data_IF_339165740888
#
_entry.id   IF_339165740888
#
_cell.length_a   1.000
_cell.length_b   1.000
_cell.length_c   1.000
_cell.angle_alpha   90.00
_cell.angle_beta   90.00
_cell.angle_gamma   90.00
#
_symmetry.space_group_name_H-M   'P 1'
#
loop_
_entity.id
_entity.type
_entity.pdbx_description
1 polymer ?
#
# COMPACT_ATOMS: atom_id res chain seq x y z
N UNK A 1 -8.62 12.95 -7.84
CA UNK A 1 -8.55 11.48 -9.05
C UNK A 1 -7.62 10.68 -8.79
N UNK A 2 -6.39 11.17 -8.82
CA UNK A 2 -5.42 10.23 -8.59
C UNK A 2 -5.17 9.46 -7.91
N UNK A 3 -5.49 9.71 -6.50
CA UNK A 3 -5.61 8.35 -5.62
C UNK A 3 -6.32 7.65 -5.29
N UNK A 4 -7.82 7.63 -6.16
CA UNK A 4 -8.52 6.91 -6.62
C UNK A 4 -8.73 6.04 -7.55
N UNK A 5 -7.88 6.36 -8.30
CA UNK A 5 -7.25 5.35 -9.85
C UNK A 5 -6.44 4.42 -8.64
N UNK A 6 -4.96 4.82 -7.80
CA UNK A 6 -4.27 4.04 -7.64
C UNK A 6 -4.67 3.26 -6.55
N UNK A 7 -5.92 3.75 -5.70
CA UNK A 7 -6.90 3.26 -4.72
C UNK A 7 -7.03 1.99 -5.44
N UNK A 8 -8.05 2.09 -6.69
CA UNK A 8 -8.55 1.25 -7.25
C UNK A 8 -7.58 0.03 -8.14
N UNK A 9 -6.63 0.54 -8.94
CA UNK A 9 -4.94 -0.67 -8.96
C UNK A 9 -4.67 -1.15 -7.86
N UNK A 10 -4.29 -0.77 -6.88
CA UNK A 10 -4.43 -1.46 -5.56
C UNK A 10 -5.77 -3.04 -5.36
N UNK A 11 -6.73 -2.67 -5.63
CA UNK A 11 -7.73 -3.54 -5.68
C UNK A 11 -7.62 -4.24 -6.15
N UNK A 12 -7.43 -4.09 -7.51
CA UNK A 12 -7.42 -5.32 -9.01
C UNK A 12 -5.96 -6.09 -8.42
N UNK A 13 -4.46 -5.15 -8.33
CA UNK A 13 -3.37 -6.18 -8.08
C UNK A 13 -4.22 -6.73 -6.87
N UNK A 14 -4.43 -6.64 -5.76
CA UNK A 14 -5.27 -7.57 -4.81
C UNK A 14 -6.39 -8.97 -5.47
N UNK A 15 -6.63 -8.34 -6.86
CA UNK A 15 -7.47 -9.82 -7.47
C UNK A 15 -6.56 -10.72 -8.00
N UNK A 16 -5.81 -10.52 -8.63
CA UNK A 16 -5.28 -11.02 -9.37
C UNK A 16 -3.96 -11.76 -8.58
N UNK A 17 -3.40 -11.00 -7.29
CA UNK A 17 -2.03 -11.50 -6.92
C UNK A 17 -2.46 -12.03 -5.43
N UNK A 18 -3.43 -12.34 -5.52
CA UNK A 18 -3.70 -12.64 -3.97
C UNK A 18 -3.36 -13.80 -3.46
N UNK A 19 -2.77 -15.11 -4.06
CA UNK A 19 -2.09 -16.35 -3.84
C UNK A 19 -0.17 -15.66 -3.29
N UNK A 20 0.16 -14.43 -4.28
CA UNK A 20 1.67 -14.31 -4.11
C UNK A 20 1.84 -13.01 -3.12
N UNK A 21 0.74 -12.66 -2.77
CA UNK A 21 0.99 -11.43 -1.98
C UNK A 21 0.41 -11.44 -0.32
N UNK A 22 -0.33 -12.69 -0.37
CA UNK A 22 -1.06 -13.62 0.92
C UNK A 22 -1.96 -12.61 1.58
N UNK A 23 -2.58 -12.66 2.61
CA UNK A 23 -3.86 -12.01 3.10
C UNK A 23 -3.78 -11.30 4.03
N UNK A 24 -2.09 -10.92 4.59
CA UNK A 24 -1.98 -9.66 5.04
C UNK A 24 -0.58 -9.44 4.88
N UNK A 25 -0.14 -7.84 4.87
CA UNK A 25 0.69 -7.66 4.83
C UNK A 25 1.79 -7.91 5.95
N UNK A 26 3.15 -8.48 5.96
CA UNK A 26 4.28 -8.99 6.19
C UNK A 26 5.23 -8.18 6.03
N UNK A 27 5.65 -7.31 7.32
CA UNK A 27 7.37 -6.51 6.71
C UNK A 27 8.24 -7.43 6.32
N UNK A 28 8.30 -8.78 6.18
CA UNK A 28 9.56 -9.69 6.36
C UNK A 28 9.44 -10.24 4.60
N UNK A 29 7.95 -10.27 4.02
CA UNK A 29 7.89 -10.63 2.70
C UNK A 29 7.63 -9.54 1.68
N UNK A 30 6.78 -8.31 2.37
CA UNK A 30 6.43 -7.09 1.64
C UNK A 30 7.73 -5.74 2.09
N UNK A 31 8.34 -5.42 0.87
CA UNK A 31 9.06 -4.09 1.11
C UNK A 31 8.23 -3.38 0.05
N UNK A 32 8.13 -2.16 0.03
CA UNK A 32 7.61 -0.99 -0.97
C UNK A 32 8.07 0.00 -0.72
N UNK A 33 8.91 0.44 -2.14
CA UNK A 33 9.71 1.62 -1.91
C UNK A 33 8.98 2.69 -3.19
N UNK A 34 9.53 3.92 -2.84
CA UNK A 34 8.77 5.06 -3.97
C UNK A 34 9.97 6.16 -3.82
N UNK A 35 9.91 7.18 -4.84
CA UNK A 35 10.52 7.91 -4.79
C UNK A 35 10.54 9.18 -3.83
N UNK A 36 11.42 9.78 -3.03
CA UNK A 36 11.49 11.41 -2.14
C UNK A 36 9.92 11.94 -2.62
N UNK A 37 9.80 11.94 -3.94
CA UNK A 37 8.57 13.32 -4.21
C UNK A 37 7.03 12.77 -3.11
N UNK A 38 6.68 13.85 -2.46
CA UNK A 38 5.12 13.73 -1.52
C UNK A 38 4.32 12.95 -2.55
N UNK A 39 4.07 13.35 -3.67
CA UNK A 39 3.02 12.44 -4.71
C UNK A 39 3.03 11.46 -5.11
N UNK A 40 4.27 11.24 -4.76
CA UNK A 40 4.78 9.41 -5.28
C UNK A 40 4.62 8.93 -4.03
N UNK A 41 4.61 9.12 -2.55
CA UNK A 41 4.40 8.74 -1.64
C UNK A 41 3.20 8.41 -1.29
N UNK A 42 1.74 9.09 -1.27
CA UNK A 42 0.79 9.56 -0.57
C UNK A 42 0.13 8.35 -2.36
N UNK A 43 0.90 8.81 -3.81
CA UNK A 43 0.44 7.38 -4.38
C UNK A 43 0.56 6.34 -4.02
N UNK A 44 1.49 5.61 -3.44
CA UNK A 44 1.90 4.50 -2.81
C UNK A 44 1.03 4.26 -1.87
N UNK A 45 0.59 4.70 -1.06
CA UNK A 45 -0.45 4.79 -0.10
C UNK A 45 -1.78 4.45 -0.03
N UNK A 46 -1.96 5.28 -1.53
CA UNK A 46 -3.27 4.92 -1.61
C UNK A 46 -3.39 3.80 -2.59
N UNK A 47 -2.36 3.13 -3.14
CA UNK A 47 -2.71 2.06 -3.95
C UNK A 47 -2.33 1.25 -2.88
N UNK A 48 -1.62 1.37 -1.50
CA UNK A 48 -1.25 -0.20 -0.36
C UNK A 48 -2.81 0.07 0.20
N UNK A 49 -3.70 1.23 0.53
CA UNK A 49 -4.86 0.96 1.11
C UNK A 49 -6.01 0.43 0.40
N UNK A 50 -6.00 0.26 -1.65
CA UNK A 50 -6.81 -1.05 -1.96
C UNK A 50 -5.91 -1.96 -1.70
N UNK A 51 -4.73 -2.41 -1.53
CA UNK A 51 -4.04 -3.39 -1.84
C UNK A 51 -4.50 -4.66 -0.27
N UNK A 52 -4.18 -3.66 0.36
CA UNK A 52 -4.32 -4.29 2.18
C UNK A 52 -5.31 -3.74 2.70
N UNK A 53 -6.54 -4.15 2.63
CA UNK A 53 -7.49 -4.04 2.98
C UNK A 53 -7.63 -5.11 4.19
N UNK A 54 -7.59 -4.35 5.71
CA UNK A 54 -8.04 -5.68 6.67
C UNK A 54 -9.63 -6.01 6.66
N UNK A 55 -9.66 -7.49 6.88
CA UNK A 55 -11.03 -8.05 7.46
C UNK A 55 -11.58 -7.10 9.25
N UNK A 56 -12.57 -7.17 9.49
CA UNK A 56 -13.44 -6.41 10.07
C UNK A 56 -12.94 -7.06 11.93
N UNK A 57 -12.22 -8.29 11.99
CA UNK A 57 -11.59 -8.25 12.66
C UNK A 57 -10.22 -8.03 12.98
N UNK A 58 -9.74 -7.41 12.22
CA UNK A 58 -8.06 -7.13 11.83
C UNK A 58 -8.20 -5.58 11.97
N UNK A 59 -8.94 -4.48 12.07
CA UNK A 59 -9.13 -3.01 12.33
C UNK A 59 -8.18 -2.87 13.59
N UNK A 60 -7.38 -2.12 13.55
CA UNK A 60 -6.85 -1.25 14.87
C UNK A 60 -7.72 -0.44 15.06
N UNK A 61 -8.33 0.51 14.31
CA UNK A 61 -9.40 1.24 14.85
C UNK A 61 -10.77 0.88 14.64
N UNK A 62 -11.92 0.68 15.36
CA UNK A 62 -13.20 0.49 14.60
C UNK A 62 -13.85 1.53 13.36
N UNK A 63 -14.44 0.52 12.55
CA UNK A 63 -14.95 1.47 11.10
C UNK A 63 -13.60 2.15 10.60
N UNK A 64 -12.48 1.69 10.93
CA UNK A 64 -11.77 2.22 9.82
C UNK A 64 -10.56 0.61 8.84
N UNK A 65 -11.12 0.58 8.19
CA UNK A 65 -10.61 -0.59 7.00
C UNK A 65 -9.21 -0.14 6.12
N UNK A 66 -8.26 0.53 6.88
CA UNK A 66 -7.31 0.89 6.37
C UNK A 66 -6.17 0.16 7.98
N UNK A 67 -5.08 -0.01 7.12
CA UNK A 67 -3.39 -0.38 8.12
C UNK A 67 -2.61 0.36 7.63
N UNK A 68 -1.55 1.00 8.45
CA UNK A 68 -0.33 1.58 8.16
C UNK A 68 0.59 0.69 7.48
N UNK A 69 0.83 0.64 6.07
CA UNK A 69 1.72 0.30 5.92
C UNK A 69 3.16 1.02 5.38
N UNK A 70 4.63 0.95 5.85
CA UNK A 70 5.70 1.71 5.40
C UNK A 70 6.12 1.74 4.03
N UNK A 71 6.24 2.97 3.81
CA UNK A 71 6.46 3.29 2.33
C UNK A 71 8.04 3.87 2.39
N UNK A 72 9.12 2.92 1.96
CA UNK A 72 10.34 3.17 1.87
C UNK A 72 10.50 4.28 1.05
N UNK A 73 11.61 5.45 1.34
CA UNK A 73 11.94 6.36 0.16
C UNK A 73 13.60 6.51 0.32
N UNK A 74 13.81 6.82 -1.04
CA UNK A 74 15.48 6.72 -1.17
C UNK A 74 15.43 8.56 -1.78
N UNK A 75 16.38 9.24 -0.82
CA UNK A 75 16.96 10.35 -1.07
C UNK A 75 16.85 10.65 -2.27
N UNK A 76 16.98 11.87 -3.02
CA UNK A 76 16.94 12.04 -4.45
C UNK A 76 18.27 11.84 -4.97
N UNK A 77 19.29 12.24 -3.80
CA UNK A 77 20.92 12.41 -4.37
C UNK A 77 21.57 11.10 -4.29
N UNK A 78 20.20 9.71 -4.08
CA UNK A 78 20.61 8.46 -3.99
C UNK A 78 19.84 7.54 -5.19
N UNK A 79 19.07 8.33 -5.68
CA UNK A 79 17.69 7.83 -6.11
C UNK A 79 18.70 7.74 -7.53
N UNK A 80 19.36 7.13 -8.35
CA UNK A 80 20.23 7.18 -9.60
C UNK A 80 19.59 6.26 -10.62
#
# INVERSE_FOLDING_TARGET
EGMRQLHQLGQWIRGEYDLVIGRKYFSKTTQVRSSYAERCIMSAQALLAGLYRPEPGDYFVPDLPWRPVPVHTVPRDLDK
#
